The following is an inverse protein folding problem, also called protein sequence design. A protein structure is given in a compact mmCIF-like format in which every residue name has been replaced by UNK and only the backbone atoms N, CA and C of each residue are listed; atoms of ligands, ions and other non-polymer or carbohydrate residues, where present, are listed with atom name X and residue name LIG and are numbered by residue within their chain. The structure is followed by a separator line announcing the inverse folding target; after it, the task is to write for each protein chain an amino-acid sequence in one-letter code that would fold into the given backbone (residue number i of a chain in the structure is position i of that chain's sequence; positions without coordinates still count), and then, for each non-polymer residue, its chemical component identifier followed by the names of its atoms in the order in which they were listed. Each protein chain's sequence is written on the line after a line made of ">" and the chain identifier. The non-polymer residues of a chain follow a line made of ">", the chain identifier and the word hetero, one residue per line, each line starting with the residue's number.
data_IF_286856772358
#
_entry.id   IF_286856772358
#
_cell.length_a   1.000
_cell.length_b   1.000
_cell.length_c   1.000
_cell.angle_alpha   90.00
_cell.angle_beta   90.00
_cell.angle_gamma   90.00
#
_symmetry.space_group_name_H-M   'P 1'
#
loop_
_entity.id
_entity.type
_entity.pdbx_description
1 polymer ?
#
# COMPACT_ATOMS: atom_id res chain seq x y z
N UNK A 1 -1.06 -19.39 -3.15
CA UNK A 1 -0.70 -20.87 -4.06
C UNK A 1 -2.86 -20.59 -3.60
N UNK A 2 -3.88 -20.76 -4.69
CA UNK A 2 -4.82 -21.05 -4.81
C UNK A 2 -5.27 -21.83 -4.73
N UNK A 3 -6.52 -22.58 -3.64
CA UNK A 3 -7.22 -23.88 -3.81
C UNK A 3 -8.63 -23.32 -4.04
N UNK A 4 -9.15 -24.33 -4.82
CA UNK A 4 -10.63 -24.20 -4.84
C UNK A 4 -11.21 -25.77 -4.17
N UNK A 5 -12.16 -25.88 -2.94
CA UNK A 5 -12.76 -26.45 -2.27
C UNK A 5 -14.24 -26.50 -2.54
N UNK A 6 -14.58 -27.67 -3.25
CA UNK A 6 -16.26 -27.79 -3.77
C UNK A 6 -17.12 -28.60 -2.51
N UNK A 7 -16.21 -29.24 -1.78
CA UNK A 7 -16.66 -30.10 -0.79
C UNK A 7 -17.45 -29.69 0.75
N UNK A 8 -18.67 -29.98 0.89
CA UNK A 8 -18.61 -29.03 2.13
C UNK A 8 -18.31 -29.16 3.54
N UNK A 9 -17.42 -30.87 3.50
CA UNK A 9 -16.66 -31.26 4.84
C UNK A 9 -15.36 -30.49 5.28
N UNK A 10 -14.72 -30.12 3.85
CA UNK A 10 -13.70 -29.71 4.10
C UNK A 10 -13.85 -28.14 4.53
N UNK A 11 -14.63 -27.32 3.67
CA UNK A 11 -15.34 -25.88 4.64
C UNK A 11 -14.80 -25.81 6.04
N UNK A 12 -15.43 -26.56 6.50
CA UNK A 12 -15.80 -26.51 8.09
C UNK A 12 -14.24 -26.51 8.86
N UNK A 13 -13.39 -27.19 8.13
CA UNK A 13 -11.86 -27.06 8.96
C UNK A 13 -11.36 -26.02 8.90
N UNK A 14 -11.64 -25.47 7.56
CA UNK A 14 -11.07 -24.22 7.24
C UNK A 14 -11.30 -22.76 7.84
N UNK A 15 -12.90 -23.34 8.21
CA UNK A 15 -13.06 -22.09 8.89
C UNK A 15 -12.83 -22.18 10.61
N UNK A 16 -12.46 -23.25 11.24
CA UNK A 16 -12.42 -23.73 12.14
C UNK A 16 -10.25 -23.17 12.34
N UNK A 17 -9.53 -23.29 11.26
CA UNK A 17 -8.38 -22.62 11.34
C UNK A 17 -8.21 -21.21 11.25
N UNK A 18 -8.94 -20.56 10.37
CA UNK A 18 -9.20 -19.30 10.22
C UNK A 18 -9.72 -18.48 11.67
N UNK A 19 -10.80 -19.31 11.85
CA UNK A 19 -11.44 -18.88 13.68
C UNK A 19 -10.38 -18.91 14.65
N UNK A 20 -9.39 -19.80 14.56
CA UNK A 20 -8.22 -20.09 15.89
C UNK A 20 -7.34 -18.53 14.89
N UNK A 21 -6.98 -18.46 13.93
CA UNK A 21 -6.11 -17.13 13.25
C UNK A 21 -6.72 -15.66 13.61
N UNK A 22 -7.85 -16.02 13.86
CA UNK A 22 -8.17 -14.49 13.84
C UNK A 22 -10.00 -14.38 14.64
N UNK A 23 -10.14 -14.50 16.31
CA UNK A 23 -10.89 -14.97 16.48
C UNK A 23 -12.10 -13.78 15.90
N UNK A 24 -11.79 -12.83 15.43
CA UNK A 24 -13.10 -11.32 15.70
C UNK A 24 -13.47 -10.95 13.93
N UNK A 25 -13.51 -12.35 13.62
CA UNK A 25 -13.30 -12.34 11.85
C UNK A 25 -14.57 -13.46 11.70
N UNK A 26 -14.98 -14.19 12.49
CA UNK A 26 -15.58 -15.77 12.45
C UNK A 26 -17.04 -15.27 11.98
N UNK A 27 -17.79 -14.10 12.62
CA UNK A 27 -18.78 -13.93 12.53
C UNK A 27 -18.93 -13.61 10.87
N UNK A 28 -18.38 -12.68 10.32
CA UNK A 28 -18.33 -12.09 8.97
C UNK A 28 -18.16 -13.31 8.35
N UNK A 29 -16.99 -14.44 8.47
CA UNK A 29 -16.99 -15.56 7.67
C UNK A 29 -17.98 -16.51 7.71
N UNK A 30 -18.59 -16.58 8.61
CA UNK A 30 -19.83 -17.40 8.93
C UNK A 30 -21.15 -17.34 7.81
N UNK A 31 -21.27 -15.85 7.74
CA UNK A 31 -22.39 -15.34 7.43
C UNK A 31 -22.06 -15.27 5.60
N UNK A 32 -20.47 -15.18 5.11
CA UNK A 32 -20.05 -14.91 3.72
C UNK A 32 -20.84 -16.48 3.27
N UNK A 33 -20.37 -17.73 4.24
CA UNK A 33 -20.48 -19.49 3.55
C UNK A 33 -21.86 -19.41 3.80
N UNK A 34 -22.83 -19.10 4.42
CA UNK A 34 -24.32 -19.27 4.15
C UNK A 34 -24.55 -18.47 2.87
N UNK A 35 -24.24 -17.87 2.48
CA UNK A 35 -24.90 -16.75 1.49
C UNK A 35 -23.78 -17.55 0.03
N UNK A 36 -23.04 -18.71 -0.18
CA UNK A 36 -21.76 -19.42 -0.83
C UNK A 36 -22.69 -20.53 -1.83
N UNK A 37 -23.77 -20.48 -2.77
CA UNK A 37 -24.54 -21.43 -3.38
C UNK A 37 -23.29 -22.36 -4.01
N UNK A 38 -22.13 -22.55 -4.49
CA UNK A 38 -20.91 -22.86 -5.32
C UNK A 38 -20.12 -23.33 -5.03
N UNK A 39 -19.82 -22.88 -3.09
CA UNK A 39 -18.56 -23.20 -2.81
C UNK A 39 -17.66 -22.56 -2.09
N UNK A 40 -16.37 -22.40 -1.77
CA UNK A 40 -15.75 -21.80 -1.39
C UNK A 40 -13.66 -21.78 -2.31
N UNK A 41 -13.71 -20.06 -2.48
CA UNK A 41 -12.40 -19.93 -2.78
C UNK A 41 -11.24 -19.61 -2.05
N UNK A 42 -10.52 -20.23 -1.74
CA UNK A 42 -9.63 -19.43 -0.22
C UNK A 42 -7.70 -19.38 -1.06
N UNK A 43 -7.46 -18.16 -0.78
CA UNK A 43 -6.16 -18.02 -1.46
C UNK A 43 -5.22 -17.55 -0.17
N UNK A 44 -4.23 -18.11 -0.19
CA UNK A 44 -3.40 -17.54 0.90
C UNK A 44 -2.13 -17.02 0.24
N UNK A 45 -1.76 -15.39 0.69
CA UNK A 45 -1.05 -15.01 0.15
C UNK A 45 0.09 -14.71 1.75
N UNK A 46 1.50 -13.99 1.21
CA UNK A 46 2.19 -13.55 2.25
C UNK A 46 1.53 -12.25 2.52
N UNK A 47 1.37 -12.18 3.94
CA UNK A 47 0.90 -10.92 4.52
C UNK A 47 2.03 -9.89 4.29
N UNK A 48 1.67 -8.86 3.20
CA UNK A 48 2.35 -7.54 2.81
C UNK A 48 2.11 -6.77 3.57
N UNK A 49 2.27 -5.95 4.69
CA UNK A 49 2.57 -4.98 5.10
C UNK A 49 2.10 -3.94 3.75
N UNK A 50 1.17 -4.05 3.17
CA UNK A 50 0.73 -2.89 1.97
C UNK A 50 1.10 -1.02 2.77
N UNK A 51 1.12 -0.12 1.93
CA UNK A 51 1.68 0.91 2.30
C UNK A 51 0.50 1.33 3.05
N UNK A 52 0.57 2.32 3.93
CA UNK A 52 -0.47 2.63 4.70
C UNK A 52 -1.16 4.13 4.00
N UNK A 53 -2.71 3.90 4.31
CA UNK A 53 -3.44 5.23 3.24
C UNK A 53 -2.60 6.83 3.60
N UNK A 54 -2.03 6.75 4.90
CA UNK A 54 -1.43 7.90 5.26
C UNK A 54 -0.35 8.06 4.36
N UNK A 55 0.28 7.18 3.90
CA UNK A 55 1.56 6.97 3.23
C UNK A 55 1.18 7.77 1.59
N UNK A 56 0.45 6.75 1.22
CA UNK A 56 -0.54 7.28 -0.21
C UNK A 56 -1.00 8.56 -0.70
N UNK A 57 -1.52 9.15 0.56
CA UNK A 57 -1.92 10.47 0.64
C UNK A 57 -1.16 11.48 0.87
N UNK A 58 -0.28 11.13 1.55
CA UNK A 58 0.57 12.04 1.87
C UNK A 58 1.50 12.31 0.31
N UNK A 59 2.01 11.02 -0.34
CA UNK A 59 2.72 10.75 -1.68
C UNK A 59 1.67 11.55 -2.83
N UNK A 60 0.59 11.36 -3.02
CA UNK A 60 -0.29 11.77 -3.86
C UNK A 60 -0.19 13.47 -3.89
N UNK A 61 -0.71 13.99 -3.18
CA UNK A 61 -0.87 15.28 -2.51
C UNK A 61 0.70 15.73 -2.95
N UNK A 62 2.01 15.18 -2.77
CA UNK A 62 3.15 16.30 -2.72
C UNK A 62 4.26 16.04 -4.18
N UNK A 63 3.94 14.65 -4.83
CA UNK A 63 4.03 14.49 -6.13
C UNK A 63 3.28 15.57 -6.96
N UNK A 64 2.04 15.50 -6.51
CA UNK A 64 1.18 16.54 -7.57
C UNK A 64 1.43 17.74 -7.56
N UNK A 65 1.47 18.77 -6.43
CA UNK A 65 2.12 20.17 -6.81
C UNK A 65 3.71 20.18 -7.03
N UNK A 66 4.73 18.41 -6.51
CA UNK A 66 5.51 19.25 -7.47
C UNK A 66 5.84 19.00 -8.90
N UNK A 67 4.98 17.74 -9.64
CA UNK A 67 4.80 17.92 -10.75
C UNK A 67 4.22 18.83 -11.35
N UNK A 68 3.41 19.84 -11.03
CA UNK A 68 2.71 21.29 -11.63
C UNK A 68 4.07 22.33 -11.39
N UNK A 69 4.87 21.97 -10.19
CA UNK A 69 6.37 23.09 -10.07
C UNK A 69 7.00 22.74 -11.35
N UNK A 70 7.68 21.45 -11.62
CA UNK A 70 8.49 20.96 -12.88
C UNK A 70 7.63 20.92 -14.27
N UNK A 71 6.70 21.28 -14.47
CA UNK A 71 6.01 21.26 -15.12
C UNK A 71 5.62 20.00 -16.09
N UNK A 72 5.38 18.85 -15.61
CA UNK A 72 4.93 16.99 -15.36
C UNK A 72 3.34 17.44 -14.76
N UNK A 73 2.85 16.10 -15.64
CA UNK A 73 1.88 15.40 -14.62
C UNK A 73 1.88 14.93 -13.35
N UNK A 74 1.09 14.49 -12.61
CA UNK A 74 1.09 13.71 -11.55
C UNK A 74 1.95 12.13 -12.11
N UNK A 75 1.12 11.47 -13.54
CA UNK A 75 1.57 10.07 -13.53
C UNK A 75 2.87 10.18 -14.04
N UNK A 76 3.34 10.94 -15.07
CA UNK A 76 4.90 11.26 -15.16
C UNK A 76 6.07 11.75 -14.42
N UNK A 77 5.47 12.41 -13.49
CA UNK A 77 6.18 12.84 -12.21
C UNK A 77 6.30 11.26 -11.19
N UNK A 78 5.39 10.70 -11.03
CA UNK A 78 5.32 9.45 -10.71
C UNK A 78 6.06 8.39 -11.03
N UNK A 79 6.08 8.26 -12.42
CA UNK A 79 7.03 7.65 -13.47
C UNK A 79 8.45 7.83 -13.08
N UNK A 80 9.43 9.25 -13.12
CA UNK A 80 10.08 9.42 -12.55
C UNK A 80 10.77 9.45 -11.32
N UNK A 81 9.68 9.48 -10.41
CA UNK A 81 10.30 9.11 -8.38
C UNK A 81 10.70 7.51 -8.63
N UNK A 82 9.81 6.45 -9.80
CA UNK A 82 9.75 4.90 -9.37
C UNK A 82 11.17 5.09 -10.05
N UNK A 83 11.93 5.45 -11.21
CA UNK A 83 12.91 5.31 -12.03
C UNK A 83 14.03 5.71 -10.76
N UNK A 84 13.82 6.71 -10.25
CA UNK A 84 14.64 7.71 -9.12
C UNK A 84 14.86 6.28 -8.06
N UNK A 85 13.75 6.08 -7.32
CA UNK A 85 14.29 5.11 -6.43
C UNK A 85 14.52 3.74 -6.94
N UNK A 86 13.90 3.33 -7.74
CA UNK A 86 13.93 1.41 -7.73
C UNK A 86 14.99 1.37 -9.19
N UNK A 87 15.49 2.34 -9.75
CA UNK A 87 16.20 2.20 -11.23
C UNK A 87 15.31 2.16 -12.30
N UNK A 88 16.06 1.68 -13.57
CA UNK A 88 15.20 1.91 -14.23
C UNK A 88 15.35 1.00 -15.67
N UNK A 89 14.83 0.15 -16.27
CA UNK A 89 15.35 -0.13 -17.88
C UNK A 89 14.86 -0.04 -18.80
N UNK A 90 15.46 0.43 -19.98
CA UNK A 90 15.16 0.84 -21.27
C UNK A 90 14.93 -0.36 -22.14
N UNK A 91 13.53 -0.28 -22.63
CA UNK A 91 12.62 -1.32 -23.34
C UNK A 91 12.53 -0.39 -25.23
N UNK A 92 12.72 -1.42 -26.03
CA UNK A 92 12.79 -1.08 -27.47
C UNK A 92 11.00 -1.32 -27.58
N UNK A 93 10.33 -0.32 -27.86
CA UNK A 93 8.83 -0.18 -28.37
C UNK A 93 8.87 0.00 -29.68
N UNK A 94 7.32 -0.40 -30.31
CA UNK A 94 7.21 0.32 -31.27
C UNK A 94 6.91 1.79 -31.68
N UNK A 95 6.82 2.45 -30.41
CA UNK A 95 7.15 3.67 -30.23
C UNK A 95 8.22 4.20 -29.72
N UNK A 96 9.72 3.53 -29.93
CA UNK A 96 10.85 3.71 -29.96
C UNK A 96 11.20 3.19 -28.45
N UNK A 97 12.20 4.14 -28.09
CA UNK A 97 13.18 3.55 -26.57
C UNK A 97 12.39 4.04 -25.27
N UNK A 98 11.71 3.13 -24.66
CA UNK A 98 10.89 3.89 -23.46
C UNK A 98 11.50 3.14 -22.21
N UNK A 99 11.88 4.35 -21.38
CA UNK A 99 11.95 3.82 -19.92
C UNK A 99 11.10 3.72 -19.27
N UNK A 100 11.71 2.69 -18.14
CA UNK A 100 10.16 2.05 -17.15
C UNK A 100 10.87 1.91 -15.87
N UNK A 101 10.46 2.11 -14.83
CA UNK A 101 10.81 1.65 -13.59
C UNK A 101 11.26 -0.02 -13.40
N UNK A 102 12.00 0.02 -12.90
CA UNK A 102 12.27 -1.55 -12.31
C UNK A 102 11.24 -2.54 -11.58
N UNK A 103 10.21 -1.12 -10.53
CA UNK A 103 9.51 -2.23 -9.70
C UNK A 103 8.36 -1.07 -9.63
N UNK A 104 6.85 -1.42 -9.53
CA UNK A 104 6.08 -0.07 -9.38
C UNK A 104 5.40 -0.05 -7.86
N UNK A 105 4.89 1.15 -7.52
CA UNK A 105 4.12 0.93 -6.10
C UNK A 105 3.21 0.31 -5.72
N UNK A 106 2.52 -0.15 -6.66
CA UNK A 106 1.25 -1.40 -5.91
C UNK A 106 1.99 -2.62 -5.68
N UNK A 107 3.46 -2.79 -6.00
CA UNK A 107 4.23 -4.13 -5.25
C UNK A 107 5.17 -3.77 -3.76
N UNK A 108 4.95 -2.99 -3.91
CA UNK A 108 5.81 -2.16 -2.72
C UNK A 108 5.26 -2.16 -0.96
N UNK A 109 5.70 -2.73 0.17
CA UNK A 109 5.59 -2.64 1.11
C UNK A 109 5.35 -1.26 1.86
N UNK A 110 5.38 -0.94 3.13
CA UNK A 110 5.34 0.33 4.01
C UNK A 110 6.42 1.07 3.90
N UNK A 111 7.51 -0.27 4.21
CA UNK A 111 9.31 0.21 4.33
C UNK A 111 9.44 0.68 2.73
N UNK A 112 9.51 0.03 2.04
CA UNK A 112 9.48 0.71 0.53
C UNK A 112 8.87 1.76 -0.03
N UNK A 113 7.64 1.67 -0.05
CA UNK A 113 7.16 2.82 0.01
C UNK A 113 7.89 4.47 0.67
N UNK A 114 8.24 4.38 1.93
CA UNK A 114 9.10 5.07 2.75
C UNK A 114 9.95 5.99 1.77
N UNK A 115 10.82 5.00 0.83
CA UNK A 115 11.70 4.75 0.36
C UNK A 115 11.66 5.84 -0.64
N UNK A 116 10.27 5.88 -1.56
CA UNK A 116 9.25 6.26 -2.78
C UNK A 116 9.14 8.23 -2.04
N UNK A 117 8.92 8.13 -0.89
CA UNK A 117 8.36 9.37 -0.26
C UNK A 117 9.70 9.65 0.34
N UNK A 118 10.84 9.80 0.60
CA UNK A 118 12.18 10.39 0.68
C UNK A 118 12.97 10.37 -0.75
N UNK A 119 12.52 9.56 -1.77
CA UNK A 119 13.56 9.97 -2.64
C UNK A 119 12.89 11.32 -3.56
N UNK A 120 11.24 11.61 -3.14
CA UNK A 120 10.67 12.64 -3.44
C UNK A 120 11.09 13.85 -2.84
N UNK A 121 10.96 13.84 -1.38
CA UNK A 121 11.87 15.18 -0.74
C UNK A 121 12.85 15.03 -1.49
N UNK A 122 13.93 14.49 -1.44
CA UNK A 122 14.91 14.45 -1.93
C UNK A 122 15.43 15.18 -3.02
N UNK A 123 14.83 14.41 -4.11
CA UNK A 123 14.61 15.34 -5.38
C UNK A 123 13.60 16.49 -5.59
N UNK A 124 12.82 16.58 -4.61
CA UNK A 124 11.83 18.14 -4.75
C UNK A 124 13.03 19.15 -4.10
N UNK A 125 13.78 19.11 -3.02
CA UNK A 125 14.46 19.91 -2.48
C UNK A 125 15.93 20.12 -3.46
N UNK A 126 16.41 19.28 -4.11
CA UNK A 126 17.18 19.66 -4.72
C UNK A 126 17.04 20.35 -6.23
N UNK A 127 15.69 20.28 -6.43
CA UNK A 127 15.06 21.73 -7.39
C UNK A 127 14.40 22.83 -6.37
N UNK A 128 14.76 22.77 -5.50
CA UNK A 128 14.14 24.10 -4.55
C UNK A 128 12.72 23.91 -4.48
N UNK A 129 11.73 23.07 -4.57
CA UNK A 129 10.73 22.62 -4.16
C UNK A 129 10.96 22.09 -2.73
N UNK A 130 10.14 22.56 -1.86
CA UNK A 130 10.15 22.29 -0.35
C UNK A 130 8.88 21.09 -0.06
N UNK A 131 9.32 20.17 -0.36
CA UNK A 131 8.25 18.55 1.03
C UNK A 131 8.21 19.30 2.25
N UNK A 132 7.43 19.46 3.04
CA UNK A 132 7.48 19.27 4.44
C UNK A 132 7.64 17.54 4.49
N UNK A 133 8.52 17.40 5.98
CA UNK A 133 8.18 15.95 6.49
C UNK A 133 7.20 14.92 6.96
N UNK A 134 6.83 13.77 6.10
CA UNK A 134 5.52 13.61 6.93
C UNK A 134 5.35 13.49 8.42
N UNK A 135 4.26 13.65 8.56
CA UNK A 135 3.74 13.89 9.67
C UNK A 135 4.04 12.53 10.77
N UNK A 136 5.00 12.56 11.39
CA UNK A 136 5.47 11.33 12.49
C UNK A 136 4.22 10.97 12.64
N UNK A 137 3.43 10.06 13.02
CA UNK A 137 2.34 10.14 14.45
C UNK A 137 3.33 10.36 15.44
N UNK A 138 2.80 11.60 16.00
CA UNK A 138 3.71 11.67 17.12
C UNK A 138 3.04 10.24 18.09
N UNK A 139 3.71 9.48 18.75
CA UNK A 139 3.58 8.36 19.50
C UNK A 139 2.60 7.99 19.60
N UNK A 140 1.63 6.90 19.52
CA UNK A 140 0.72 6.39 19.88
C UNK A 140 0.40 6.57 21.53
N UNK A 141 1.62 6.48 22.57
CA UNK A 141 1.60 7.24 24.11
C UNK A 141 1.26 8.57 23.83
N UNK A 142 1.72 9.26 22.95
CA UNK A 142 1.21 10.53 23.35
C UNK A 142 -0.47 11.28 23.32
N UNK A 143 -0.77 10.35 22.81
CA UNK A 143 -2.77 10.44 21.83
C UNK A 143 -2.77 9.47 23.17
N UNK A 144 -2.43 8.96 24.28
CA UNK A 144 -3.42 8.31 25.12
C UNK A 144 -2.97 9.40 26.52
N UNK A 145 -1.86 10.02 26.61
CA UNK A 145 -1.99 11.14 27.43
C UNK A 145 -2.98 12.18 27.38
N UNK A 146 -2.99 12.83 25.80
CA UNK A 146 -4.08 13.55 25.87
C UNK A 146 -5.31 13.52 26.04
N UNK A 147 -5.54 12.02 25.88
CA UNK A 147 -7.20 11.75 26.11
C UNK A 147 -7.57 11.13 27.36
N UNK A 148 -6.24 10.94 28.64
CA UNK A 148 -6.57 10.69 29.89
C UNK A 148 -6.42 12.06 30.55
N UNK A 149 -6.09 13.48 29.93
CA UNK A 149 -6.42 14.86 30.69
C UNK A 149 -7.94 15.58 30.33
N UNK A 150 -9.25 14.67 29.61
CA UNK A 150 -10.04 14.95 29.49
C UNK A 150 -11.50 14.04 30.22
N UNK A 151 -11.17 14.09 31.51
CA UNK A 151 -12.36 13.63 31.96
C UNK A 151 -12.80 14.58 33.38
N UNK A 152 -13.78 15.05 33.65
CA UNK A 152 -14.46 15.40 34.64
C UNK A 152 -14.50 14.53 35.93
#
# INVERSE_FOLDING_TARGET
>A
MKFRIEDTEDIDKIIIMAAHANPNDIEQMAQMLKKCDKGLSVEINKYRDSRSRRQEGYYRKWIRSFGEFVGLTEGEMHEEILCQTFGETVVDTKFGKKRRPNQRSADTNTETYGRLIETLIMVAGGMGFSVPPPARSLDEAQMKEVNEWKLP
#
